data_IF_328944318320
#
_entry.id   IF_328944318320
#
_cell.length_a   1.000
_cell.length_b   1.000
_cell.length_c   1.000
_cell.angle_alpha   90.00
_cell.angle_beta   90.00
_cell.angle_gamma   90.00
#
_symmetry.space_group_name_H-M   'P 1'
#
loop_
_entity.id
_entity.type
_entity.pdbx_description
1 polymer ?
#
# COMPACT_ATOMS: atom_id res chain seq x y z
N UNK A 1 -2.53 16.34 -1.57
CA UNK A 1 -3.03 15.76 0.32
C UNK A 1 -2.21 14.71 0.05
N UNK A 2 -1.17 14.59 1.25
CA UNK A 2 -0.05 13.37 1.64
C UNK A 2 -1.23 12.75 3.16
N UNK A 3 -0.56 11.67 3.35
CA UNK A 3 -0.39 10.56 2.94
C UNK A 3 -0.81 10.50 1.48
N UNK A 4 -0.50 9.45 0.26
CA UNK A 4 -0.64 8.87 -0.78
C UNK A 4 -2.08 8.22 -0.29
N UNK A 5 -1.13 7.27 0.46
CA UNK A 5 -1.94 5.48 1.09
C UNK A 5 -1.29 5.65 2.12
N UNK A 6 -1.92 4.68 2.85
CA UNK A 6 -1.51 4.28 4.32
C UNK A 6 -1.12 2.40 4.09
N UNK A 7 -0.35 2.26 5.00
CA UNK A 7 0.10 0.77 4.80
C UNK A 7 0.21 -0.10 7.11
N UNK A 8 -0.12 -0.99 7.24
CA UNK A 8 0.37 -1.54 8.36
C UNK A 8 1.59 -1.34 9.13
N UNK A 9 2.00 -0.66 10.00
CA UNK A 9 3.02 0.21 10.28
C UNK A 9 3.29 0.30 12.12
N UNK A 10 1.93 -0.28 12.99
CA UNK A 10 2.20 -0.45 14.36
C UNK A 10 2.13 -2.36 14.58
N UNK A 11 3.11 -2.14 15.89
CA UNK A 11 3.12 -3.68 16.36
C UNK A 11 3.26 -4.32 15.08
N UNK A 12 4.40 -4.31 14.54
CA UNK A 12 4.75 -5.28 13.42
C UNK A 12 5.80 -6.37 13.70
N UNK A 13 5.44 -7.38 13.65
CA UNK A 13 6.42 -8.46 13.68
C UNK A 13 7.44 -8.61 12.13
N UNK A 14 8.88 -8.22 12.67
CA UNK A 14 9.70 -8.20 11.73
C UNK A 14 10.95 -9.18 12.31
N UNK A 15 11.90 -9.45 10.85
CA UNK A 15 13.31 -9.83 11.14
C UNK A 15 14.31 -8.67 12.12
N UNK A 16 15.04 -9.56 12.98
CA UNK A 16 16.42 -8.68 13.97
C UNK A 16 17.22 -9.83 13.32
N UNK A 17 18.85 -9.26 13.78
CA UNK A 17 20.00 -9.50 13.52
C UNK A 17 20.21 -10.85 14.34
N UNK A 18 20.97 -11.83 14.21
CA UNK A 18 21.14 -13.48 14.51
C UNK A 18 19.78 -14.07 14.68
N UNK A 19 19.63 -14.07 13.08
CA UNK A 19 18.61 -14.68 13.03
C UNK A 19 16.82 -14.74 13.70
N UNK A 20 16.63 -14.19 14.18
CA UNK A 20 15.43 -13.77 15.26
C UNK A 20 14.37 -13.42 14.66
N UNK A 21 12.97 -13.07 15.32
CA UNK A 21 12.17 -12.06 14.83
C UNK A 21 11.85 -11.48 16.13
N UNK A 22 10.95 -10.29 16.11
CA UNK A 22 10.76 -9.58 17.49
C UNK A 22 9.87 -8.69 17.06
N UNK A 23 8.51 -8.36 17.84
CA UNK A 23 7.10 -7.77 18.18
C UNK A 23 7.71 -6.23 18.17
N UNK A 24 6.19 -5.83 18.14
CA UNK A 24 6.31 -4.47 18.80
C UNK A 24 6.79 -3.32 17.70
N UNK A 25 7.23 -4.04 16.87
CA UNK A 25 7.98 -2.78 16.03
C UNK A 25 7.22 -1.25 15.36
N UNK A 26 7.23 0.09 15.51
CA UNK A 26 6.41 0.80 15.33
C UNK A 26 6.74 1.96 14.42
N UNK A 27 6.40 2.15 13.41
CA UNK A 27 6.79 3.30 12.52
C UNK A 27 6.40 3.19 11.00
N UNK A 28 6.04 4.82 10.56
CA UNK A 28 6.03 4.44 9.12
C UNK A 28 7.36 4.00 8.17
N UNK A 29 8.44 3.61 8.78
CA UNK A 29 9.35 2.61 8.65
C UNK A 29 8.88 0.92 8.41
N UNK A 30 8.01 1.05 9.10
CA UNK A 30 7.43 -0.38 8.86
C UNK A 30 6.40 -0.84 8.00
N UNK A 31 5.47 0.84 7.62
CA UNK A 31 4.79 0.46 6.84
C UNK A 31 5.22 0.58 5.20
N UNK A 32 6.29 1.20 4.88
CA UNK A 32 7.26 1.46 3.82
C UNK A 32 7.18 0.04 3.26
N UNK A 33 8.06 -0.88 3.99
CA UNK A 33 7.94 -2.22 3.26
C UNK A 33 6.96 -2.81 2.75
N UNK A 34 5.83 -2.49 3.22
CA UNK A 34 4.49 -3.22 2.84
C UNK A 34 3.77 -2.63 1.73
N UNK A 35 4.23 -1.66 1.59
CA UNK A 35 4.18 -0.97 0.00
C UNK A 35 4.67 -1.14 -0.84
N UNK A 36 6.36 -1.24 -0.47
CA UNK A 36 7.13 -1.67 -1.54
C UNK A 36 7.00 -3.13 -2.08
N UNK A 37 6.42 -4.49 -1.17
CA UNK A 37 5.94 -5.42 -1.31
C UNK A 37 5.17 -5.26 -2.59
N UNK A 38 4.10 -4.55 -2.36
CA UNK A 38 2.77 -4.17 -3.37
C UNK A 38 3.56 -4.21 -4.54
N UNK A 39 3.82 -3.82 -4.81
CA UNK A 39 4.91 -2.64 -5.93
C UNK A 39 5.52 -3.82 -6.53
N UNK A 40 6.14 -4.32 -5.42
CA UNK A 40 7.21 -5.95 -6.49
C UNK A 40 6.34 -6.74 -6.76
N UNK A 41 5.00 -7.11 -6.14
CA UNK A 41 4.05 -7.86 -7.07
C UNK A 41 3.57 -7.36 -8.21
N UNK A 42 2.80 -6.32 -8.29
CA UNK A 42 2.23 -5.69 -9.26
C UNK A 42 3.72 -5.58 -10.29
N UNK A 43 4.61 -5.27 -10.27
CA UNK A 43 5.86 -5.07 -11.03
C UNK A 43 6.08 -6.59 -11.67
N UNK A 44 5.66 -8.01 -10.99
CA UNK A 44 6.02 -9.15 -10.94
C UNK A 44 4.98 -9.68 -12.20
N UNK A 45 3.52 -9.12 -11.91
CA UNK A 45 2.61 -9.37 -12.70
C UNK A 45 2.66 -8.72 -14.37
N UNK A 46 3.09 -7.58 -14.15
CA UNK A 46 2.84 -6.54 -15.50
C UNK A 46 4.29 -5.65 -14.76
N UNK A 47 5.51 -6.20 -15.93
CA UNK A 47 7.00 -5.22 -15.89
C UNK A 47 7.56 -4.41 -15.99
N UNK A 48 6.19 -3.78 -17.11
CA UNK A 48 6.33 -2.61 -17.57
C UNK A 48 5.95 -1.44 -17.12
N UNK A 49 4.67 -1.34 -16.46
CA UNK A 49 4.03 -0.23 -15.29
C UNK A 49 4.89 0.78 -15.65
N UNK A 50 4.45 1.95 -15.59
CA UNK A 50 5.35 2.95 -15.22
C UNK A 50 4.80 3.66 -13.50
N UNK A 51 5.79 4.25 -13.10
CA UNK A 51 5.88 4.87 -11.78
C UNK A 51 4.30 4.99 -11.98
N UNK A 52 4.15 5.98 -12.73
CA UNK A 52 2.49 6.82 -12.52
C UNK A 52 1.64 5.75 -12.41
N UNK A 53 1.54 5.15 -13.07
CA UNK A 53 0.33 3.83 -13.38
C UNK A 53 0.17 3.05 -11.82
N UNK A 54 1.74 2.32 -11.43
CA UNK A 54 1.70 2.16 -10.15
C UNK A 54 1.25 3.03 -9.35
N UNK A 55 1.20 4.05 -9.14
CA UNK A 55 1.12 5.13 -8.06
C UNK A 55 -1.27 5.02 -8.44
N UNK A 56 -1.59 5.41 -9.28
CA UNK A 56 -2.43 5.42 -9.90
C UNK A 56 -3.57 4.23 -9.32
N UNK A 57 -3.01 3.10 -9.52
CA UNK A 57 -3.20 1.40 -9.34
C UNK A 57 -3.65 1.64 -7.58
N UNK A 58 -2.28 1.88 -6.69
CA UNK A 58 -2.40 1.96 -5.59
C UNK A 58 -3.62 2.70 -4.85
N UNK A 59 -3.45 3.81 -5.69
CA UNK A 59 -4.76 5.41 -5.12
C UNK A 59 -6.00 4.49 -5.16
N UNK A 60 -5.89 4.16 -6.37
CA UNK A 60 -7.71 4.07 -7.00
C UNK A 60 -7.94 2.57 -6.25
N UNK A 61 -7.15 1.14 -5.78
CA UNK A 61 -7.41 0.64 -5.13
C UNK A 61 -7.27 0.22 -3.75
N UNK A 62 -6.68 1.17 -2.84
CA UNK A 62 -6.61 1.55 -1.79
C UNK A 62 -8.46 1.04 -1.01
N UNK A 63 -8.61 1.08 0.21
CA UNK A 63 -9.14 0.68 0.64
C UNK A 63 -9.41 1.51 1.64
N UNK A 64 -10.49 2.81 1.70
CA UNK A 64 -10.71 4.05 2.36
C UNK A 64 -10.92 3.64 3.72
N UNK A 65 -10.03 4.50 4.19
CA UNK A 65 -10.13 4.31 5.76
C UNK A 65 -10.85 5.89 6.39
N UNK A 66 -11.19 6.08 7.60
CA UNK A 66 -11.76 6.88 8.50
C UNK A 66 -11.95 6.73 9.57
N UNK A 67 -11.85 7.70 10.56
CA UNK A 67 -11.88 7.61 11.98
C UNK A 67 -12.97 9.01 12.58
N UNK A 68 -12.72 9.01 13.94
CA UNK A 68 -13.21 10.38 14.27
C UNK A 68 -12.37 11.51 13.93
N UNK A 69 -11.27 11.69 13.81
CA UNK A 69 -10.44 13.12 13.52
C UNK A 69 -10.57 12.73 11.69
N UNK A 70 -10.76 12.19 11.11
CA UNK A 70 -10.99 11.98 9.54
C UNK A 70 -12.12 11.44 9.46
N UNK A 71 -12.79 11.96 9.00
CA UNK A 71 -14.45 11.27 9.12
C UNK A 71 -14.70 10.77 7.73
N UNK A 72 -14.44 11.80 6.49
CA UNK A 72 -14.18 11.13 5.40
C UNK A 72 -12.84 10.90 4.42
N UNK A 73 -12.79 10.18 3.65
CA UNK A 73 -11.89 9.86 2.64
C UNK A 73 -11.99 10.03 1.29
N UNK A 74 -10.55 10.77 0.46
CA UNK A 74 -9.89 10.85 1.00
C UNK A 74 -9.32 11.78 1.98
N UNK A 75 -8.14 11.48 3.12
CA UNK A 75 -8.10 12.41 3.79
C UNK A 75 -6.47 12.53 4.02
N UNK A 76 -6.02 13.33 5.14
CA UNK A 76 -4.77 13.90 5.59
C UNK A 76 -4.27 13.26 6.71
N UNK A 77 -4.86 12.34 7.31
CA UNK A 77 -4.87 11.13 8.16
C UNK A 77 -3.94 9.68 7.13
N UNK A 78 -4.95 9.24 6.22
CA UNK A 78 -4.57 7.72 5.89
C UNK A 78 -4.74 8.25 4.18
N UNK A 79 -5.17 9.27 3.30
CA UNK A 79 -4.36 9.73 1.91
C UNK A 79 -5.81 8.68 1.47
N UNK A 80 -5.38 8.39 0.18
CA UNK A 80 -6.73 7.60 -0.26
C UNK A 80 -7.15 6.00 0.56
N UNK A 81 -6.40 5.70 1.50
CA UNK A 81 -6.48 4.77 2.08
C UNK A 81 -5.51 3.44 2.35
N UNK A 82 -6.57 2.55 2.91
CA UNK A 82 -5.28 0.91 3.34
C UNK A 82 -4.82 0.47 1.47
N UNK A 83 -3.56 0.30 1.87
CA UNK A 83 -2.73 -0.39 0.45
C UNK A 83 -3.59 -2.04 0.39
N UNK A 84 -4.22 -2.59 -0.28
CA UNK A 84 -4.94 -3.42 -0.96
C UNK A 84 -4.32 -4.07 -2.05
N UNK A 85 -3.17 -5.45 -1.90
CA UNK A 85 -2.58 -6.11 -2.90
C UNK A 85 -3.76 -6.72 -3.70
N UNK A 86 -4.40 -7.43 -3.42
CA UNK A 86 -5.84 -7.85 -3.89
C UNK A 86 -6.53 -7.50 -5.09
N UNK A 87 -7.03 -5.99 -4.30
CA UNK A 87 -7.60 -5.06 -5.42
C UNK A 87 -6.54 -4.87 -6.60
N UNK A 88 -5.49 -3.84 -6.10
CA UNK A 88 -4.05 -3.37 -6.99
C UNK A 88 -3.82 -4.66 -7.95
N UNK A 89 -3.54 -5.78 -7.97
CA UNK A 89 -3.62 -6.84 -8.75
C UNK A 89 -4.65 -7.12 -10.09
N UNK A 90 -5.80 -7.58 -9.36
CA UNK A 90 -6.85 -7.24 -10.07
C UNK A 90 -7.05 -6.08 -11.24
N UNK A 91 -6.48 -4.58 -10.74
CA UNK A 91 -7.36 -3.82 -11.94
C UNK A 91 -6.21 -3.92 -13.10
N UNK A 92 -4.98 -4.82 -12.52
CA UNK A 92 -3.97 -4.47 -14.02
C UNK A 92 -4.75 -5.03 -14.83
N UNK A 93 -5.24 -6.40 -14.54
CA UNK A 93 -6.14 -7.37 -15.99
C UNK A 93 -7.30 -6.76 -16.22
N UNK A 94 -7.86 -5.56 -15.34
CA UNK A 94 -8.95 -4.09 -16.08
C UNK A 94 -8.68 -3.42 -17.34
N UNK A 95 -7.44 -2.92 -16.96
CA UNK A 95 -6.32 -2.37 -17.72
C UNK A 95 -6.36 -2.72 -19.53
N UNK A 96 -5.91 -4.35 -19.09
CA UNK A 96 -5.65 -4.97 -20.55
C UNK A 96 -6.34 -5.13 -21.13
N UNK A 97 -8.26 -4.59 -21.21
CA UNK A 97 -9.31 -4.73 -22.08
C UNK A 97 -9.09 -3.54 -22.54
N UNK A 98 -8.49 -2.28 -22.34
CA UNK A 98 -9.52 -1.13 -22.76
C UNK A 98 -8.25 -0.52 -24.28
N UNK A 99 -7.70 -1.34 -24.70
CA UNK A 99 -7.48 -1.33 -26.28
C UNK A 99 -7.73 -2.08 -27.20
#
# INVERSE_FOLDING_TARGET
MKPDIAAPGVNIRSSIPGKGYEDGWNGTSMAGPHVSAVVALLRQVQSDLSVEEIEEILIDTAKPLTDQQFPESPNNGYGAGLVDAKRSHYSINRWNWQD
#
